data_IF_773767193457
#
_entry.id   IF_773767193457
#
_cell.length_a   1.000
_cell.length_b   1.000
_cell.length_c   1.000
_cell.angle_alpha   90.00
_cell.angle_beta   90.00
_cell.angle_gamma   90.00
#
_symmetry.space_group_name_H-M   'P 1'
#
loop_
_entity.id
_entity.type
_entity.pdbx_description
1 polymer ?
#
# COMPACT_ATOMS: atom_id res chain seq x y z
N UNK A 1 -0.50 -19.18 4.58
CA UNK A 1 -1.56 -19.62 5.56
C UNK A 1 -3.20 -19.30 5.49
N UNK A 2 -3.50 -18.23 4.63
CA UNK A 2 -4.92 -17.43 4.84
C UNK A 2 -5.60 -18.62 3.77
N UNK A 3 -4.70 -18.89 2.70
CA UNK A 3 -4.94 -19.39 1.78
C UNK A 3 -5.64 -21.19 2.24
N UNK A 4 -4.63 -21.71 3.03
CA UNK A 4 -5.06 -23.06 3.42
C UNK A 4 -6.40 -22.83 4.41
N UNK A 5 -6.60 -22.33 5.34
CA UNK A 5 -7.75 -21.78 6.49
C UNK A 5 -9.06 -21.56 5.46
N UNK A 6 -8.46 -20.90 4.28
CA UNK A 6 -10.18 -21.15 4.01
C UNK A 6 -10.44 -22.09 2.93
N UNK A 7 -10.01 -22.69 2.70
CA UNK A 7 -10.71 -23.89 1.98
C UNK A 7 -11.52 -24.95 2.29
N UNK A 8 -11.98 -24.75 3.83
CA UNK A 8 -13.14 -25.47 4.48
C UNK A 8 -13.41 -24.70 5.64
N UNK A 9 -15.14 -24.54 5.97
CA UNK A 9 -15.62 -23.60 7.25
C UNK A 9 -15.06 -24.25 8.50
N UNK A 10 -14.93 -25.82 8.01
CA UNK A 10 -14.91 -26.93 9.46
C UNK A 10 -12.97 -27.19 9.41
N UNK A 11 -12.38 -26.14 9.72
CA UNK A 11 -10.93 -26.40 8.97
C UNK A 11 -10.44 -26.44 10.75
N UNK A 12 -9.94 -27.92 11.68
CA UNK A 12 -9.19 -27.74 12.42
C UNK A 12 -7.84 -27.18 12.12
N UNK A 13 -7.13 -26.52 13.42
CA UNK A 13 -5.88 -26.23 13.29
C UNK A 13 -4.99 -26.81 14.71
N UNK A 14 -4.12 -27.28 14.49
CA UNK A 14 -3.27 -28.09 15.44
C UNK A 14 -1.59 -27.46 15.61
N UNK A 15 -1.22 -27.69 16.33
CA UNK A 15 0.29 -27.00 16.49
C UNK A 15 1.63 -28.42 17.22
N UNK A 16 2.27 -28.53 16.14
CA UNK A 16 3.38 -28.76 16.71
C UNK A 16 4.63 -27.79 16.84
N UNK A 17 5.69 -28.54 16.86
CA UNK A 17 6.69 -28.07 17.35
C UNK A 17 7.53 -27.16 16.01
N UNK A 18 7.54 -27.98 15.03
CA UNK A 18 7.96 -27.39 13.77
C UNK A 18 6.77 -26.70 12.19
N UNK A 19 5.87 -27.14 13.19
CA UNK A 19 4.52 -27.17 12.01
C UNK A 19 3.07 -26.26 12.96
N UNK A 20 2.48 -26.01 11.60
CA UNK A 20 1.22 -26.02 11.57
C UNK A 20 0.19 -27.11 11.11
N UNK A 21 -0.32 -27.75 11.51
CA UNK A 21 -1.66 -28.72 10.66
C UNK A 21 -2.79 -28.77 10.37
N UNK A 22 -3.29 -28.24 9.50
CA UNK A 22 -4.96 -28.25 8.96
C UNK A 22 -5.34 -29.35 8.53
N UNK A 23 -6.66 -30.08 9.52
CA UNK A 23 -7.06 -30.92 9.44
C UNK A 23 -8.55 -30.60 8.51
N UNK A 24 -9.29 -30.91 7.89
CA UNK A 24 -10.57 -30.59 6.67
C UNK A 24 -10.64 -32.06 6.05
N UNK A 25 -12.13 -32.47 6.82
CA UNK A 25 -12.59 -33.81 5.98
C UNK A 25 -11.38 -35.13 6.28
N UNK A 26 -11.06 -35.74 5.28
CA UNK A 26 -9.60 -36.63 5.15
C UNK A 26 -8.67 -35.52 4.57
N UNK A 27 -8.41 -34.44 4.46
CA UNK A 27 -7.48 -33.85 3.99
C UNK A 27 -6.25 -33.10 5.30
N UNK A 28 -4.84 -33.42 5.51
CA UNK A 28 -4.43 -33.15 5.97
C UNK A 28 -2.61 -32.21 5.53
N UNK A 29 -2.94 -31.02 5.82
CA UNK A 29 -1.93 -30.04 5.24
C UNK A 29 -0.84 -29.41 6.76
N UNK A 30 0.45 -30.05 6.27
CA UNK A 30 1.09 -29.59 6.91
C UNK A 30 2.07 -28.28 6.54
N UNK A 31 1.86 -27.18 7.41
CA UNK A 31 2.64 -26.01 6.65
C UNK A 31 3.80 -25.98 8.03
N UNK A 32 5.08 -25.64 7.79
CA UNK A 32 6.19 -25.54 8.07
C UNK A 32 6.48 -24.30 8.91
N UNK A 33 6.49 -24.25 10.27
CA UNK A 33 7.03 -22.94 10.64
C UNK A 33 8.50 -22.05 10.20
N UNK A 34 8.42 -21.24 10.06
CA UNK A 34 9.79 -20.74 9.92
C UNK A 34 10.62 -20.48 11.25
N UNK A 35 12.17 -20.79 11.36
CA UNK A 35 13.21 -20.63 12.24
C UNK A 35 12.85 -18.82 12.71
N UNK A 36 12.80 -18.88 14.37
CA UNK A 36 12.48 -17.55 14.86
C UNK A 36 14.06 -16.95 14.17
N UNK A 37 14.91 -17.50 14.21
CA UNK A 37 16.28 -16.74 13.53
C UNK A 37 16.42 -16.24 11.81
N UNK A 38 15.69 -17.08 11.53
CA UNK A 38 15.45 -16.63 10.10
C UNK A 38 14.37 -15.58 9.79
N UNK A 39 13.43 -14.86 10.85
CA UNK A 39 12.60 -14.08 10.77
C UNK A 39 13.15 -12.95 10.42
N UNK A 40 12.93 -11.81 9.75
CA UNK A 40 13.04 -10.98 10.04
C UNK A 40 12.42 -9.61 10.38
N UNK A 41 12.69 -9.45 11.69
CA UNK A 41 12.03 -8.33 12.63
C UNK A 41 12.29 -7.18 11.93
N UNK A 42 10.96 -6.07 11.87
CA UNK A 42 11.56 -4.72 11.88
C UNK A 42 12.15 -4.15 12.46
N UNK A 43 12.95 -3.73 12.63
CA UNK A 43 13.90 -2.51 13.41
C UNK A 43 12.78 -1.92 14.75
N UNK A 44 13.65 -1.94 15.69
CA UNK A 44 12.83 -1.44 16.52
C UNK A 44 12.61 0.29 17.11
N UNK A 45 13.51 0.63 16.10
CA UNK A 45 13.42 2.45 15.93
C UNK A 45 12.25 2.90 15.60
N UNK A 46 11.23 3.31 15.79
CA UNK A 46 9.70 4.33 15.14
C UNK A 46 10.44 5.07 13.88
N UNK A 47 9.39 4.46 13.38
CA UNK A 47 9.82 5.80 11.62
C UNK A 47 8.80 6.87 12.13
N UNK A 48 9.52 7.87 11.38
CA UNK A 48 9.29 9.08 11.54
C UNK A 48 9.45 9.53 10.53
N UNK A 49 8.26 10.58 9.55
CA UNK A 49 8.59 10.81 8.22
C UNK A 49 9.74 12.32 8.88
N UNK A 50 10.99 12.37 7.42
CA UNK A 50 12.01 13.06 7.29
C UNK A 50 11.77 14.80 7.13
N UNK A 51 10.74 15.23 6.80
CA UNK A 51 9.68 15.93 6.69
C UNK A 51 8.19 16.45 5.91
N UNK A 52 7.44 16.87 6.41
CA UNK A 52 5.59 16.59 5.88
C UNK A 52 6.24 17.84 4.69
N UNK A 53 5.85 17.54 3.60
CA UNK A 53 6.13 18.42 2.37
C UNK A 53 4.72 18.81 1.88
N UNK A 54 3.64 17.68 2.16
CA UNK A 54 2.28 17.69 1.54
C UNK A 54 1.56 16.50 2.41
N UNK A 55 0.49 17.57 2.75
CA UNK A 55 -0.66 16.70 3.57
C UNK A 55 -2.10 17.05 2.92
N UNK A 56 -2.18 15.79 3.04
CA UNK A 56 -4.00 15.51 2.09
C UNK A 56 -4.77 14.38 2.88
N UNK A 57 -6.13 14.43 2.85
CA UNK A 57 -7.20 13.38 2.97
C UNK A 57 -7.38 12.69 1.62
N UNK A 58 -6.98 11.46 1.79
CA UNK A 58 -7.57 10.45 0.57
C UNK A 58 -8.81 9.74 1.23
N UNK A 59 -9.85 9.29 0.34
CA UNK A 59 -11.07 9.18 0.97
C UNK A 59 -11.02 7.55 0.88
N UNK A 60 -12.12 6.47 1.18
CA UNK A 60 -11.77 5.33 1.00
C UNK A 60 -12.29 5.14 -0.67
N UNK A 61 -13.39 5.81 -1.10
CA UNK A 61 -14.18 5.66 -2.30
C UNK A 61 -12.95 6.31 -3.26
N UNK A 62 -12.09 7.23 -3.30
CA UNK A 62 -10.97 7.61 -4.00
C UNK A 62 -10.22 6.72 -4.00
N UNK A 63 -9.54 5.59 -3.35
CA UNK A 63 -8.27 4.79 -3.18
C UNK A 63 -8.99 3.64 -3.56
N UNK A 64 -10.66 3.33 -3.83
CA UNK A 64 -11.28 2.00 -4.41
C UNK A 64 -11.10 2.45 -5.85
N UNK A 65 -11.43 3.35 -6.15
CA UNK A 65 -11.39 4.15 -7.76
C UNK A 65 -10.11 4.10 -8.35
N UNK A 66 -9.10 4.44 -7.67
CA UNK A 66 -7.81 4.85 -8.54
C UNK A 66 -6.97 2.88 -8.15
N UNK A 67 -7.55 2.09 -7.38
CA UNK A 67 -6.80 0.85 -7.56
C UNK A 67 -7.67 0.07 -8.34
N UNK A 68 -8.91 -0.09 -8.14
CA UNK A 68 -9.47 -0.68 -9.12
C UNK A 68 -8.96 -0.38 -11.24
N UNK A 69 -9.04 1.19 -11.16
CA UNK A 69 -8.75 1.46 -12.64
C UNK A 69 -7.29 1.12 -12.57
N UNK A 70 -6.05 1.26 -11.59
CA UNK A 70 -5.02 0.57 -11.92
C UNK A 70 -5.42 -0.80 -12.48
N UNK A 71 -5.65 -1.54 -11.66
CA UNK A 71 -5.72 -2.89 -12.18
C UNK A 71 -6.58 -3.29 -13.58
N UNK A 72 -7.37 -2.48 -14.04
CA UNK A 72 -7.90 -2.68 -15.03
C UNK A 72 -7.28 -2.07 -15.96
N UNK A 73 -6.36 -1.43 -15.87
CA UNK A 73 -5.11 -0.69 -17.27
C UNK A 73 -4.05 -1.60 -16.44
N UNK A 74 -3.39 -2.53 -15.88
CA UNK A 74 -2.79 -3.56 -15.31
C UNK A 74 -1.64 -2.20 -15.28
N UNK A 75 -1.52 -1.03 -14.24
CA UNK A 75 -0.71 -0.01 -14.11
C UNK A 75 -0.18 -0.05 -12.46
N UNK A 76 1.55 -0.57 -12.80
CA UNK A 76 2.26 -1.20 -12.13
C UNK A 76 2.59 0.35 -10.50
N UNK A 77 2.29 1.42 -11.15
CA UNK A 77 2.60 2.55 -10.16
C UNK A 77 1.43 3.80 -9.55
N UNK A 78 0.98 4.49 -8.88
CA UNK A 78 0.26 4.91 -8.58
C UNK A 78 0.98 6.16 -8.27
N UNK A 79 0.62 7.10 -9.13
CA UNK A 79 1.57 8.81 -8.64
C UNK A 79 0.50 9.46 -7.76
N UNK A 80 1.33 10.71 -6.73
CA UNK A 80 0.00 11.31 -6.32
C UNK A 80 0.86 12.45 -6.97
N UNK A 81 0.33 13.62 -7.45
CA UNK A 81 0.46 14.82 -7.71
C UNK A 81 0.29 15.80 -8.03
N UNK A 82 0.66 16.57 -8.45
CA UNK A 82 0.19 18.46 -8.52
C UNK A 82 0.55 19.18 -9.22
N UNK A 83 -0.02 20.03 -10.62
CA UNK A 83 0.16 21.25 -11.03
C UNK A 83 0.32 22.18 -10.51
N UNK A 84 0.20 22.05 -9.11
CA UNK A 84 0.10 23.64 -8.28
C UNK A 84 -1.33 24.14 -8.07
N UNK A 85 -2.18 23.66 -8.76
CA UNK A 85 -3.97 24.29 -8.24
C UNK A 85 -4.62 23.09 -7.91
N UNK A 86 -4.08 21.69 -8.75
CA UNK A 86 -5.23 20.81 -8.50
C UNK A 86 -3.83 19.39 -7.83
N UNK A 87 -4.60 18.07 -6.88
CA UNK A 87 -3.94 17.51 -6.61
C UNK A 87 -4.52 15.70 -7.15
N UNK A 88 -3.99 15.02 -7.97
CA UNK A 88 -4.24 13.68 -8.47
C UNK A 88 -3.65 13.00 -8.00
N UNK A 89 -4.62 11.79 -8.09
CA UNK A 89 -4.09 10.18 -8.00
C UNK A 89 -4.06 9.77 -9.39
N UNK A 90 -2.92 9.23 -9.76
CA UNK A 90 -2.33 9.06 -11.29
C UNK A 90 -2.50 7.65 -11.91
N UNK A 91 -3.11 6.86 -12.18
CA UNK A 91 -2.97 5.29 -12.25
C UNK A 91 -1.62 5.09 -13.70
N UNK A 92 -0.57 4.62 -13.44
CA UNK A 92 0.07 4.91 -14.82
C UNK A 92 1.38 3.56 -15.02
N UNK A 93 2.12 3.75 -16.17
CA UNK A 93 3.50 3.19 -16.00
C UNK A 93 4.37 3.97 -16.09
N UNK A 94 5.06 4.27 -14.84
CA UNK A 94 6.42 5.30 -14.78
C UNK A 94 7.38 4.94 -15.92
N UNK A 95 7.49 4.16 -16.07
CA UNK A 95 8.55 3.56 -16.80
C UNK A 95 8.36 3.57 -18.50
N UNK A 96 6.96 3.92 -19.16
CA UNK A 96 6.36 3.69 -20.11
C UNK A 96 5.42 4.65 -20.36
N UNK A 97 6.21 5.82 -21.24
CA UNK A 97 5.36 7.30 -21.47
C UNK A 97 4.47 6.92 -22.43
N UNK A 98 4.21 5.95 -23.27
CA UNK A 98 3.14 4.95 -24.00
C UNK A 98 2.04 4.67 -23.60
N UNK A 99 1.73 4.26 -22.29
CA UNK A 99 0.93 3.54 -21.23
C UNK A 99 -0.30 3.89 -21.23
N UNK A 100 -1.70 3.63 -21.07
CA UNK A 100 -2.89 4.34 -20.81
C UNK A 100 -2.40 4.35 -19.51
N UNK A 101 -2.80 6.36 -19.03
CA UNK A 101 -3.18 6.50 -17.78
C UNK A 101 -4.90 7.19 -17.64
N UNK A 102 -4.75 6.81 -15.95
CA UNK A 102 -5.89 7.81 -15.59
C UNK A 102 -5.61 8.37 -14.69
N UNK A 103 -6.15 10.03 -14.51
CA UNK A 103 -6.00 10.56 -12.97
C UNK A 103 -7.54 10.57 -12.63
N UNK A 104 -7.32 10.96 -11.14
CA UNK A 104 -8.45 11.24 -10.26
C UNK A 104 -8.12 12.82 -9.54
N UNK A 105 -9.10 13.50 -9.66
CA UNK A 105 -8.69 14.58 -8.66
C UNK A 105 -9.16 14.12 -7.43
N UNK A 106 -8.05 14.70 -6.61
CA UNK A 106 -8.21 14.41 -4.94
C UNK A 106 -8.02 15.23 -4.22
N UNK A 107 -7.96 16.38 -4.34
CA UNK A 107 -7.96 17.75 -3.68
C UNK A 107 -7.29 19.56 -4.38
N UNK A 108 -7.22 20.04 -3.64
CA UNK A 108 -6.52 21.44 -3.97
C UNK A 108 -5.25 21.96 -3.74
N UNK A 109 -4.57 22.07 -4.65
CA UNK A 109 -3.06 22.32 -4.76
C UNK A 109 -2.68 23.39 -3.80
N UNK A 110 -1.30 23.31 -3.29
CA UNK A 110 -0.66 24.38 -2.45
C UNK A 110 0.17 25.38 -3.06
N UNK A 111 0.40 25.52 -4.73
CA UNK A 111 1.01 26.20 -5.31
C UNK A 111 2.39 25.67 -5.93
N UNK A 112 2.56 24.37 -5.55
CA UNK A 112 3.69 23.21 -5.02
C UNK A 112 3.22 22.45 -6.25
N UNK A 113 4.66 22.48 -6.88
CA UNK A 113 4.07 21.31 -8.51
C UNK A 113 4.98 20.09 -8.39
N UNK A 114 4.40 18.91 -7.81
CA UNK A 114 5.49 17.68 -7.38
C UNK A 114 4.59 16.39 -8.30
N UNK A 115 5.34 15.64 -7.80
CA UNK A 115 4.86 14.01 -8.38
C UNK A 115 5.65 13.11 -7.64
N UNK A 116 5.17 11.92 -6.76
CA UNK A 116 5.77 10.99 -5.88
C UNK A 116 4.66 9.78 -6.18
N UNK A 117 5.23 9.14 -6.67
CA UNK A 117 4.85 7.62 -7.34
C UNK A 117 5.15 6.45 -6.18
N UNK A 118 4.26 5.67 -6.48
CA UNK A 118 4.26 4.58 -5.52
C UNK A 118 4.47 3.10 -6.38
N UNK A 119 4.34 2.14 -5.99
CA UNK A 119 3.83 0.82 -6.47
C UNK A 119 2.79 0.89 -6.08
N UNK A 120 2.09 -0.10 -7.07
CA UNK A 120 1.01 -0.25 -6.59
C UNK A 120 -0.02 -1.06 -6.03
N UNK A 121 0.98 -2.25 -5.56
CA UNK A 121 0.95 -3.24 -4.60
C UNK A 121 1.15 -2.89 -3.60
N UNK A 122 1.96 -1.68 -3.27
CA UNK A 122 2.04 -1.19 -1.45
C UNK A 122 1.19 -0.64 -1.38
N UNK A 123 0.00 0.09 -2.27
CA UNK A 123 -0.79 0.47 -1.90
C UNK A 123 -2.14 0.05 -1.51
N UNK A 124 -2.21 -1.47 -1.74
CA UNK A 124 -3.30 -2.16 -1.21
C UNK A 124 -3.23 -2.60 0.05
N UNK A 125 -3.23 -1.17 0.72
CA UNK A 125 -3.10 -1.12 2.05
C UNK A 125 -4.95 -1.68 2.74
N UNK A 126 -5.40 -1.75 3.83
CA UNK A 126 -6.82 -1.81 4.27
C UNK A 126 -7.59 -0.97 3.76
N UNK A 127 -8.99 -0.79 3.92
CA UNK A 127 -9.58 0.12 3.02
C UNK A 127 -10.37 1.21 3.73
N UNK A 128 -10.57 2.25 3.81
CA UNK A 128 -10.28 3.37 4.73
C UNK A 128 -10.01 4.64 4.37
N UNK A 129 -10.32 5.62 4.73
CA UNK A 129 -10.10 6.71 4.52
C UNK A 129 -8.86 7.57 5.57
N UNK A 130 -7.67 7.47 4.69
CA UNK A 130 -6.52 8.06 5.38
C UNK A 130 -6.20 9.76 5.62
N UNK A 131 -5.63 10.17 6.35
CA UNK A 131 -4.87 11.08 6.11
C UNK A 131 -3.25 10.71 5.51
N UNK A 132 -3.12 11.70 4.81
CA UNK A 132 -1.54 11.40 4.23
C UNK A 132 -0.75 12.70 4.20
N UNK A 133 0.21 12.22 4.48
CA UNK A 133 1.87 12.90 4.36
C UNK A 133 2.76 12.60 3.94
N UNK A 134 3.47 13.02 3.02
CA UNK A 134 4.56 13.04 2.49
C UNK A 134 5.11 13.88 2.59
N UNK A 135 7.26 13.16 2.53
CA UNK A 135 8.21 13.39 2.43
C UNK A 135 8.84 13.19 0.89
N UNK A 136 8.79 14.76 0.11
CA UNK A 136 9.68 14.58 -0.77
C UNK A 136 11.30 14.04 -0.59
N UNK A 137 11.40 13.32 0.52
CA UNK A 137 12.68 12.51 0.75
C UNK A 137 12.51 11.16 0.39
N UNK A 138 11.45 10.62 -0.22
CA UNK A 138 10.99 9.47 -0.77
C UNK A 138 10.00 8.80 0.37
N UNK A 139 9.31 9.21 1.45
CA UNK A 139 8.62 8.32 2.49
C UNK A 139 7.23 8.43 2.60
N UNK A 140 6.06 8.21 2.40
CA UNK A 140 4.77 8.70 2.97
C UNK A 140 4.28 7.94 3.94
N UNK A 141 3.38 8.85 4.94
CA UNK A 141 2.66 8.43 5.92
C UNK A 141 1.51 8.67 5.82
N UNK A 142 0.69 7.16 6.07
CA UNK A 142 -1.32 7.07 5.77
C UNK A 142 -1.67 6.89 7.72
N UNK A 143 -2.07 7.40 7.62
CA UNK A 143 -3.39 7.26 9.02
C UNK A 143 -4.43 7.03 8.56
N UNK A 144 -4.99 6.11 9.30
CA UNK A 144 -6.69 5.86 9.01
C UNK A 144 -6.90 6.95 9.80
N UNK A 145 -8.19 7.04 9.36
CA UNK A 145 -9.16 8.02 10.03
C UNK A 145 -10.36 7.26 11.20
N UNK A 146 -10.36 6.40 11.34
CA UNK A 146 -11.94 5.46 11.89
C UNK A 146 -10.17 4.37 13.03
N UNK A 147 -9.75 4.05 12.23
CA UNK A 147 -9.12 2.66 12.92
C UNK A 147 -7.61 3.16 13.60
N UNK A 148 -6.89 2.32 14.67
CA UNK A 148 -5.36 2.41 15.11
C UNK A 148 -4.74 2.41 13.93
N UNK A 149 -4.39 2.70 12.79
CA UNK A 149 -3.68 1.92 11.68
C UNK A 149 -3.28 3.12 11.21
N UNK A 150 -1.81 2.67 10.73
CA UNK A 150 -1.10 3.34 10.02
C UNK A 150 -0.18 2.41 8.89
N UNK A 151 0.41 3.37 8.35
CA UNK A 151 1.44 2.74 7.40
C UNK A 151 2.43 3.68 6.68
N UNK A 152 3.84 3.42 6.67
CA UNK A 152 4.83 3.83 6.24
C UNK A 152 5.08 3.64 4.65
N UNK A 153 4.87 3.84 3.49
CA UNK A 153 5.48 3.73 2.31
C UNK A 153 6.22 4.31 1.61
N UNK A 154 7.68 3.61 0.67
CA UNK A 154 8.30 4.11 0.35
C UNK A 154 7.56 4.75 -0.99
N UNK A 155 8.18 6.12 -2.07
CA UNK A 155 8.29 6.01 -3.00
C UNK A 155 9.21 5.66 -3.77
N UNK A 156 9.13 5.39 -5.06
CA UNK A 156 10.04 4.69 -5.85
C UNK A 156 10.58 6.44 -6.68
N UNK A 157 11.95 6.44 -5.87
CA UNK A 157 13.03 7.76 -6.09
C UNK A 157 13.57 7.73 -7.47
N UNK A 158 13.28 7.03 -8.30
CA UNK A 158 13.80 6.89 -9.77
C UNK A 158 12.62 7.65 -10.76
N UNK A 159 11.34 7.85 -10.29
CA UNK A 159 10.28 8.57 -10.97
C UNK A 159 9.18 9.64 -10.24
N UNK A 160 9.86 9.46 -9.23
CA UNK A 160 9.54 10.75 -8.19
C UNK A 160 10.39 12.28 -8.28
N UNK A 161 9.50 13.33 -7.77
CA UNK A 161 9.91 14.61 -7.86
C UNK A 161 9.43 15.64 -6.61
N UNK A 162 10.23 15.78 -6.19
CA UNK A 162 9.56 16.67 -5.20
C UNK A 162 9.23 18.66 -5.73
N UNK A 163 8.93 19.13 -5.23
CA UNK A 163 9.39 20.91 -5.46
C UNK A 163 10.54 21.38 -5.24
#
# INVERSE_FOLDING_TARGET
>A
FLLVYNLSKDTEIDFDDSNVIFKFGRNKTKYRKSQKDTILVPPEKELTLPSVDVSLTITQEDFASILGTAAALQSPHIALESDGEMVYLTALDAANDSAHTNSLEVGVGNGKTYKMVFLTENLRIIPGTYEVEISFKGLAFFKNTKQELQYFIATESKFSKGA
#
